data_IF_153470517836
#
_entry.id   IF_153470517836
#
_cell.length_a   1.000
_cell.length_b   1.000
_cell.length_c   1.000
_cell.angle_alpha   90.00
_cell.angle_beta   90.00
_cell.angle_gamma   90.00
#
_symmetry.space_group_name_H-M   'P 1'
#
loop_
_entity.id
_entity.type
_entity.pdbx_description
1 polymer ?
#
# COMPACT_ATOMS: atom_id res chain seq x y z
N UNK A 1 -44.40 -8.44 4.04
CA UNK A 1 -42.91 -7.59 4.67
C UNK A 1 -42.75 -8.40 5.78
N UNK A 2 -41.33 -9.52 5.40
CA UNK A 2 -40.93 -9.92 6.56
C UNK A 2 -39.96 -9.65 7.19
N UNK A 3 -39.41 -10.20 8.06
CA UNK A 3 -38.31 -9.86 8.92
C UNK A 3 -36.72 -9.02 7.49
N UNK A 4 -35.94 -8.66 7.94
CA UNK A 4 -35.04 -7.63 6.78
C UNK A 4 -33.76 -7.21 7.61
N UNK A 5 -32.64 -8.36 6.93
CA UNK A 5 -31.53 -8.04 7.41
C UNK A 5 -30.59 -6.79 6.58
N UNK A 6 -28.87 -6.99 7.20
CA UNK A 6 -28.44 -6.34 6.16
C UNK A 6 -27.05 -7.04 5.79
N UNK A 7 -26.55 -6.80 4.33
CA UNK A 7 -25.24 -7.02 4.02
C UNK A 7 -24.34 -5.87 4.21
N UNK A 8 -23.24 -5.58 5.12
CA UNK A 8 -21.68 -4.05 5.17
C UNK A 8 -20.90 -4.98 4.82
N UNK A 9 -19.95 -4.13 4.36
CA UNK A 9 -18.62 -4.32 3.78
C UNK A 9 -17.98 -3.38 5.19
N UNK A 10 -17.13 -4.24 6.42
CA UNK A 10 -15.74 -3.72 7.21
C UNK A 10 -14.50 -3.97 6.08
N UNK A 11 -14.51 -4.46 4.61
CA UNK A 11 -13.81 -4.54 3.80
C UNK A 11 -13.87 -5.22 2.69
N UNK A 12 -13.13 -4.97 1.89
CA UNK A 12 -13.43 -5.81 0.69
C UNK A 12 -14.77 -4.70 -0.56
N UNK A 13 -14.66 -4.06 0.07
CA UNK A 13 -15.96 -2.53 -0.84
C UNK A 13 -15.78 -2.65 -2.46
N UNK A 14 -14.14 -2.49 -2.67
CA UNK A 14 -13.73 -1.97 -4.09
C UNK A 14 -12.52 -2.75 -3.89
N UNK A 15 -12.28 -3.50 -5.11
CA UNK A 15 -11.22 -4.37 -5.34
C UNK A 15 -9.62 -3.33 -6.15
N UNK A 16 -10.15 -1.73 -5.97
CA UNK A 16 -9.26 -1.54 -6.34
C UNK A 16 -8.19 -0.37 -5.63
N UNK A 17 -9.51 -0.25 -4.52
CA UNK A 17 -9.15 0.64 -3.08
C UNK A 17 -9.41 -0.76 -2.19
N UNK A 18 -9.98 -1.14 -2.01
CA UNK A 18 -10.20 -2.32 -0.65
C UNK A 18 -9.16 -2.23 0.69
N UNK A 19 -9.12 -2.27 1.71
CA UNK A 19 -8.71 -2.43 2.89
C UNK A 19 -8.99 -4.36 2.87
N UNK A 20 -7.78 -4.76 3.12
CA UNK A 20 -8.16 -5.77 3.65
C UNK A 20 -6.87 -6.42 5.01
N UNK A 21 -5.95 -5.67 4.96
CA UNK A 21 -4.97 -6.01 6.02
C UNK A 21 -4.87 -4.95 6.99
N UNK A 22 -5.30 -3.70 6.79
CA UNK A 22 -5.61 -2.62 7.77
C UNK A 22 -7.40 -2.11 7.64
N UNK A 23 -7.14 -1.59 8.53
CA UNK A 23 -9.13 -1.01 9.03
C UNK A 23 -9.66 -0.12 8.08
N UNK A 24 -11.30 -0.16 8.06
CA UNK A 24 -11.78 0.61 7.08
C UNK A 24 -11.40 1.86 7.20
N UNK A 25 -11.00 2.45 6.28
CA UNK A 25 -10.25 3.65 6.01
C UNK A 25 -11.51 4.69 6.13
N UNK A 26 -12.27 4.68 5.76
CA UNK A 26 -13.92 5.29 6.10
C UNK A 26 -13.88 5.92 7.26
N UNK A 27 -14.42 7.36 7.79
CA UNK A 27 -14.27 7.29 9.33
C UNK A 27 -15.37 7.05 10.03
N UNK A 28 -14.98 6.55 11.23
CA UNK A 28 -16.12 5.82 12.19
C UNK A 28 -17.51 6.91 11.92
N UNK A 29 -17.45 7.79 11.62
CA UNK A 29 -18.67 8.96 12.04
C UNK A 29 -19.45 8.32 10.91
N UNK A 30 -18.97 8.52 9.64
CA UNK A 30 -19.79 7.35 8.12
C UNK A 30 -20.46 6.23 8.54
N UNK A 31 -19.85 5.45 9.17
CA UNK A 31 -20.24 4.50 9.85
C UNK A 31 -21.54 3.94 10.81
N UNK A 32 -21.33 5.43 11.44
CA UNK A 32 -22.34 5.39 12.75
C UNK A 32 -23.60 6.22 12.09
N UNK A 33 -23.24 7.07 10.90
CA UNK A 33 -24.45 7.50 10.00
C UNK A 33 -25.45 6.36 9.10
N UNK A 34 -24.65 5.70 8.75
CA UNK A 34 -25.28 4.66 7.80
C UNK A 34 -25.62 3.73 8.48
N UNK A 35 -25.38 2.99 9.62
CA UNK A 35 -25.69 1.77 9.72
C UNK A 35 -27.19 2.52 11.40
N UNK A 36 -27.18 3.46 11.74
CA UNK A 36 -28.21 4.31 12.39
C UNK A 36 -29.18 4.47 10.80
N UNK A 37 -29.44 4.77 9.95
CA UNK A 37 -30.36 5.08 8.88
C UNK A 37 -30.68 3.57 8.75
N UNK A 38 -29.87 2.33 9.26
CA UNK A 38 -30.56 1.02 8.54
C UNK A 38 -31.85 0.92 10.07
N UNK A 39 -30.89 0.93 11.11
CA UNK A 39 -31.64 0.70 12.27
C UNK A 39 -32.71 1.45 12.47
N UNK A 40 -33.11 3.23 12.18
CA UNK A 40 -33.96 4.02 12.07
C UNK A 40 -35.20 3.37 11.02
N UNK A 41 -34.53 2.84 10.26
CA UNK A 41 -35.75 1.99 9.18
C UNK A 41 -36.30 0.10 9.79
N UNK A 42 -35.72 0.29 11.15
CA UNK A 42 -36.28 -1.09 11.60
C UNK A 42 -35.40 -2.37 11.53
N UNK A 43 -34.60 -2.26 10.79
CA UNK A 43 -33.61 -3.41 9.70
C UNK A 43 -32.76 -4.07 11.16
N UNK A 44 -32.89 -4.65 11.75
CA UNK A 44 -32.36 -5.32 13.26
C UNK A 44 -32.38 -6.45 12.97
N UNK A 45 -33.09 -7.74 12.52
CA UNK A 45 -33.04 -8.48 12.62
C UNK A 45 -31.66 -9.44 12.54
N UNK A 46 -31.45 -9.29 11.84
CA UNK A 46 -29.72 -9.94 11.66
C UNK A 46 -28.51 -8.99 10.77
N UNK A 47 -27.34 -9.09 10.92
CA UNK A 47 -26.19 -8.07 9.58
C UNK A 47 -25.34 -9.11 9.27
N UNK A 48 -24.76 -8.74 8.50
CA UNK A 48 -23.95 -9.98 7.90
C UNK A 48 -23.05 -8.72 7.77
N UNK A 49 -21.86 -9.01 8.16
CA UNK A 49 -20.51 -8.26 7.89
C UNK A 49 -19.33 -8.95 7.30
N UNK A 50 -19.28 -8.28 6.24
CA UNK A 50 -18.02 -8.93 5.27
C UNK A 50 -16.63 -8.03 5.85
N UNK A 51 -15.78 -9.04 6.20
CA UNK A 51 -14.51 -8.71 6.92
C UNK A 51 -13.58 -9.60 5.99
N UNK A 52 -12.63 -9.31 5.04
CA UNK A 52 -11.22 -10.42 4.33
C UNK A 52 -10.48 -10.53 5.66
N UNK A 53 -10.54 -10.57 6.71
CA UNK A 53 -9.55 -10.41 8.20
C UNK A 53 -10.24 -10.40 9.48
N UNK A 54 -9.88 -10.59 10.12
CA UNK A 54 -10.40 -10.08 11.60
C UNK A 54 -9.63 -9.36 12.34
N UNK A 55 -8.02 -9.61 12.53
CA UNK A 55 -7.30 -8.92 12.93
C UNK A 55 -7.67 -7.05 12.77
N UNK A 56 -6.91 -7.22 11.51
CA UNK A 56 -7.12 -5.46 11.09
C UNK A 56 -8.44 -4.88 11.53
N UNK A 57 -9.76 -5.31 11.87
CA UNK A 57 -10.51 -5.00 11.50
C UNK A 57 -11.30 -4.56 12.98
N UNK A 58 -10.95 -5.06 13.47
CA UNK A 58 -10.69 -5.49 15.37
C UNK A 58 -12.07 -3.76 15.81
N UNK A 59 -11.26 -2.74 15.48
CA UNK A 59 -12.23 -1.71 16.14
C UNK A 59 -13.69 -1.55 15.07
N UNK A 60 -13.40 -1.91 14.01
CA UNK A 60 -14.67 -1.52 13.16
C UNK A 60 -15.59 -2.59 13.13
N UNK A 61 -15.46 -3.51 13.59
CA UNK A 61 -16.09 -4.58 13.87
C UNK A 61 -16.84 -4.36 15.43
N UNK A 62 -16.03 -4.05 16.33
CA UNK A 62 -16.82 -3.93 17.58
C UNK A 62 -17.22 -2.39 17.98
N UNK A 63 -17.30 -1.64 16.88
CA UNK A 63 -18.29 -0.52 16.96
C UNK A 63 -19.46 -0.82 15.97
N UNK A 64 -19.23 -1.55 14.92
CA UNK A 64 -20.92 -2.10 14.43
C UNK A 64 -21.53 -3.17 15.21
N UNK A 65 -20.56 -3.68 16.01
CA UNK A 65 -21.39 -4.77 17.04
C UNK A 65 -22.38 -3.80 18.29
N UNK A 66 -21.24 -2.72 18.61
CA UNK A 66 -22.03 -1.57 19.37
C UNK A 66 -23.59 -1.31 18.98
N UNK A 67 -22.99 -0.50 17.59
CA UNK A 67 -24.34 -0.23 17.03
C UNK A 67 -25.63 -0.74 17.00
N UNK A 68 -25.31 -2.41 16.27
CA UNK A 68 -26.35 -3.20 16.45
C UNK A 68 -27.27 -3.32 17.62
N UNK A 69 -26.34 -3.75 18.72
CA UNK A 69 -26.68 -4.01 20.15
C UNK A 69 -27.35 -3.04 21.03
N UNK A 70 -26.79 -1.71 20.94
CA UNK A 70 -27.40 -0.97 21.61
C UNK A 70 -27.74 0.55 20.99
N UNK A 71 -28.02 0.44 19.70
CA UNK A 71 -28.38 2.01 18.75
C UNK A 71 -26.83 2.82 18.59
N UNK A 72 -27.00 3.48 17.61
CA UNK A 72 -25.76 4.62 17.54
C UNK A 72 -25.31 5.53 18.70
N UNK A 73 -23.72 4.89 18.84
CA UNK A 73 -23.60 5.97 19.86
C UNK A 73 -22.16 6.32 18.94
N UNK A 74 -22.31 7.75 18.97
CA UNK A 74 -21.57 9.16 18.89
C UNK A 74 -19.97 7.94 18.78
N UNK A 75 -19.29 8.20 17.42
CA UNK A 75 -17.82 7.59 17.03
C UNK A 75 -17.00 7.89 17.99
N UNK A 76 -16.80 9.73 18.41
CA UNK A 76 -15.71 9.82 19.19
C UNK A 76 -15.99 8.76 20.76
N UNK A 77 -17.01 9.03 21.33
CA UNK A 77 -17.63 8.67 22.98
C UNK A 77 -16.75 6.76 22.25
N UNK A 78 -17.66 6.12 21.17
CA UNK A 78 -16.94 4.65 21.06
C UNK A 78 -15.58 4.66 21.26
N UNK A 79 -14.45 5.72 20.22
CA UNK A 79 -13.28 5.19 20.73
C UNK A 79 -12.64 5.48 21.91
N UNK A 80 -13.12 6.63 22.47
CA UNK A 80 -12.54 6.52 23.88
C UNK A 80 -12.55 5.49 24.95
N UNK A 81 -13.95 4.89 24.69
CA UNK A 81 -14.34 3.58 25.59
C UNK A 81 -13.43 2.78 24.92
N UNK A 82 -13.62 2.45 23.81
CA UNK A 82 -12.71 1.65 22.88
C UNK A 82 -11.22 1.61 23.78
N UNK A 83 -10.13 2.73 23.24
CA UNK A 83 -9.15 2.84 23.56
C UNK A 83 -8.85 2.90 25.43
N UNK A 84 -9.59 3.50 25.85
CA UNK A 84 -9.62 3.50 27.59
C UNK A 84 -10.03 1.79 27.71
N UNK A 85 -10.29 1.03 27.31
CA UNK A 85 -10.94 -0.29 27.72
C UNK A 85 -9.38 -1.54 26.98
N UNK A 86 -8.74 -1.24 25.77
CA UNK A 86 -7.91 -1.96 25.31
C UNK A 86 -6.34 -1.39 25.73
N UNK A 87 -6.00 -0.08 25.44
CA UNK A 87 -4.88 0.40 25.46
C UNK A 87 -4.16 0.75 27.09
N UNK A 88 -5.55 1.06 28.20
CA UNK A 88 -4.77 1.85 29.26
C UNK A 88 -4.68 2.49 29.48
N UNK A 89 -3.37 2.81 30.62
CA UNK A 89 -2.09 4.00 30.59
C UNK A 89 -1.86 4.35 29.23
N UNK A 90 -2.04 4.05 27.91
CA UNK A 90 -1.62 4.87 26.66
C UNK A 90 -2.79 4.90 25.67
N UNK A 91 -3.89 5.11 26.55
CA UNK A 91 -5.17 5.44 26.12
C UNK A 91 -5.29 7.08 24.90
N UNK A 92 -4.52 7.83 25.78
CA UNK A 92 -4.48 9.52 24.81
C UNK A 92 -3.84 9.03 24.06
N UNK A 93 -2.76 7.96 23.61
CA UNK A 93 -1.94 8.12 22.42
C UNK A 93 -2.46 7.10 21.48
N UNK A 94 -3.48 6.10 21.99
CA UNK A 94 -3.95 5.01 21.03
C UNK A 94 -4.56 6.32 20.40
N UNK A 95 -5.97 6.74 20.88
CA UNK A 95 -6.84 8.05 20.34
C UNK A 95 -6.37 8.63 19.38
N UNK A 96 -5.01 9.72 19.69
CA UNK A 96 -4.33 10.14 18.75
C UNK A 96 -4.55 9.30 17.84
N UNK A 97 -3.67 8.33 17.76
CA UNK A 97 -3.00 7.20 16.34
C UNK A 97 -4.30 7.03 16.00
N UNK A 98 -5.50 6.92 16.28
CA UNK A 98 -6.45 6.33 15.26
C UNK A 98 -7.12 7.46 14.78
N UNK A 99 -7.46 8.61 14.98
CA UNK A 99 -8.15 9.59 14.91
C UNK A 99 -6.89 9.69 13.15
N UNK A 100 -5.94 9.86 13.96
CA UNK A 100 -4.58 10.33 12.61
C UNK A 100 -4.91 9.68 11.48
N UNK A 101 -5.11 8.04 11.87
CA UNK A 101 -5.22 7.02 10.54
C UNK A 101 -6.39 7.97 9.84
N UNK A 102 -7.54 7.94 10.34
CA UNK A 102 -8.45 8.15 9.50
C UNK A 102 -8.09 9.56 8.75
N UNK A 103 -7.61 10.46 9.68
CA UNK A 103 -7.35 11.91 8.89
C UNK A 103 -6.53 12.26 7.78
N UNK A 104 -5.30 11.01 8.01
CA UNK A 104 -4.26 10.51 6.60
C UNK A 104 -4.81 9.77 5.64
N UNK A 105 -6.01 9.12 5.62
CA UNK A 105 -6.50 8.87 4.62
C UNK A 105 -7.06 9.45 3.27
N UNK A 106 -6.53 8.89 2.45
CA UNK A 106 -6.50 9.24 0.63
C UNK A 106 -7.99 9.57 0.22
N UNK A 107 -8.72 10.58 -0.18
CA UNK A 107 -9.69 10.39 -0.80
C UNK A 107 -9.70 9.81 -2.47
N UNK A 108 -9.93 9.46 -3.01
CA UNK A 108 -9.68 9.19 -4.89
C UNK A 108 -11.09 9.43 -5.58
N UNK A 109 -12.36 9.71 -5.14
CA UNK A 109 -13.22 9.87 -6.14
C UNK A 109 -14.16 11.27 -4.75
N UNK A 110 -15.17 11.40 -5.66
CA UNK A 110 -16.16 12.62 -5.32
C UNK A 110 -17.11 12.14 -3.84
N UNK A 111 -17.18 11.12 -3.65
CA UNK A 111 -18.37 10.33 -2.74
C UNK A 111 -17.46 10.49 -1.41
N UNK A 112 -17.90 10.22 -0.56
CA UNK A 112 -17.43 10.32 1.25
C UNK A 112 -17.10 9.14 1.32
N UNK A 113 -16.99 8.16 0.98
CA UNK A 113 -16.70 6.84 1.12
C UNK A 113 -15.95 5.97 0.29
N UNK A 114 -15.55 7.04 -1.01
CA UNK A 114 -14.14 7.00 -1.93
C UNK A 114 -13.02 7.29 -1.07
N UNK A 115 -12.50 6.79 0.29
CA UNK A 115 -11.34 6.68 0.76
C UNK A 115 -10.72 5.08 0.55
N UNK A 116 -9.61 5.98 0.04
CA UNK A 116 -8.34 4.55 -0.13
C UNK A 116 -7.77 3.72 1.07
N UNK A 117 -8.23 2.07 0.78
CA UNK A 117 -7.83 0.78 1.73
C UNK A 117 -6.12 0.89 0.97
N UNK A 118 -5.55 -0.07 1.33
CA UNK A 118 -3.99 -0.37 1.36
C UNK A 118 -4.08 -0.70 -0.26
N UNK A 119 -5.43 -1.60 -1.02
CA UNK A 119 -5.13 -2.25 -2.12
C UNK A 119 -4.46 -1.42 -3.16
N UNK A 120 -5.48 0.41 -2.84
CA UNK A 120 -4.62 1.59 -3.75
C UNK A 120 -3.43 2.09 -3.82
N UNK A 121 -2.57 1.91 -2.84
CA UNK A 121 -1.63 2.00 -2.85
C UNK A 121 -0.27 0.34 -3.53
N UNK A 122 -0.88 -0.44 -4.07
CA UNK A 122 -0.65 -1.45 -4.50
C UNK A 122 -1.21 -1.88 -5.94
N UNK A 123 -2.01 -1.99 -5.77
CA UNK A 123 -2.96 -2.63 -6.51
C UNK A 123 -2.46 -2.00 -8.72
N UNK A 124 -2.84 -0.82 -8.24
CA UNK A 124 -2.31 0.33 -9.34
C UNK A 124 -0.89 -0.09 -9.99
N UNK A 125 -0.27 0.47 -9.05
CA UNK A 125 1.37 0.13 -9.25
C UNK A 125 1.51 -1.09 -9.98
N UNK A 126 0.69 -2.42 -9.83
CA UNK A 126 0.83 -3.47 -10.82
C UNK A 126 0.58 -3.67 -12.08
N UNK A 127 -0.71 -2.71 -11.68
CA UNK A 127 -1.58 -2.31 -13.59
C UNK A 127 -0.60 -1.42 -14.51
N UNK A 128 -0.30 -0.17 -13.48
CA UNK A 128 1.08 0.68 -14.33
C UNK A 128 2.50 -0.01 -14.98
N UNK A 129 2.91 -0.91 -14.06
CA UNK A 129 4.24 -1.80 -14.24
C UNK A 129 3.88 -2.62 -15.81
N UNK A 130 2.97 -3.33 -15.28
CA UNK A 130 2.01 -4.40 -16.38
C UNK A 130 2.14 -3.70 -17.61
N UNK A 131 1.02 -2.66 -17.85
CA UNK A 131 1.45 -1.91 -19.32
C UNK A 131 2.26 -1.17 -19.43
N UNK A 132 3.17 -0.81 -18.68
CA UNK A 132 4.31 0.08 -19.10
C UNK A 132 5.39 -1.71 -19.80
N UNK A 133 5.52 -2.55 -19.31
CA UNK A 133 6.43 -3.72 -19.63
C UNK A 133 5.79 -4.29 -21.17
N UNK A 134 4.01 -4.20 -21.42
CA UNK A 134 3.13 -4.39 -22.28
C UNK A 134 3.23 -4.18 -23.38
N UNK A 135 3.76 -2.95 -23.45
CA UNK A 135 3.53 -1.82 -24.59
C UNK A 135 2.41 -1.13 -24.35
N UNK A 136 2.07 -0.69 -23.29
CA UNK A 136 0.34 -0.36 -22.71
C UNK A 136 -0.64 -1.28 -23.46
N UNK A 137 -0.65 -2.27 -23.71
CA UNK A 137 -1.58 -3.59 -24.14
C UNK A 137 -1.86 -4.03 -23.12
N UNK A 138 -2.72 -5.11 -22.92
CA UNK A 138 -2.39 -6.12 -22.11
C UNK A 138 -2.81 -6.52 -20.75
N UNK A 139 -3.08 -5.40 -20.16
CA UNK A 139 -4.35 -5.29 -18.96
C UNK A 139 -5.85 -5.66 -19.25
N UNK A 140 -6.22 -6.25 -18.20
CA UNK A 140 -7.70 -7.15 -18.51
C UNK A 140 -8.53 -6.29 -17.79
N UNK A 141 -7.56 -6.01 -16.94
CA UNK A 141 -7.86 -4.33 -15.55
C UNK A 141 -7.67 -2.78 -16.17
N UNK A 142 -9.12 -2.50 -16.46
CA UNK A 142 -8.62 -0.87 -16.48
C UNK A 142 -8.84 -0.25 -14.98
N UNK A 143 -7.86 0.94 -14.66
CA UNK A 143 -8.32 1.72 -13.23
C UNK A 143 -9.51 2.60 -13.91
N UNK A 144 -10.23 2.21 -13.13
CA UNK A 144 -11.99 2.95 -13.12
C UNK A 144 -11.82 4.66 -12.67
N UNK A 145 -10.57 4.86 -11.79
CA UNK A 145 -10.56 6.42 -11.34
C UNK A 145 -9.04 6.67 -12.29
N UNK A 146 -8.94 5.92 -13.21
CA UNK A 146 -8.05 6.82 -13.97
C UNK A 146 -8.51 6.56 -15.81
N UNK A 147 -10.05 6.16 -15.87
CA UNK A 147 -10.80 5.76 -16.99
C UNK A 147 -10.62 7.58 -17.72
N UNK A 148 -10.62 8.54 -17.04
CA UNK A 148 -10.72 10.27 -17.77
C UNK A 148 -9.17 10.58 -18.40
N UNK A 149 -8.08 9.42 -17.86
CA UNK A 149 -6.62 10.04 -18.37
C UNK A 149 -6.84 8.64 -19.71
N UNK A 150 -6.18 9.24 -20.82
CA UNK A 150 -6.07 8.45 -21.81
C UNK A 150 -4.35 7.87 -22.13
N UNK A 151 -3.54 7.88 -21.59
CA UNK A 151 -1.85 7.50 -21.68
C UNK A 151 -1.46 6.73 -20.54
N UNK A 152 -1.07 6.03 -20.45
CA UNK A 152 -0.43 5.73 -18.99
C UNK A 152 0.62 6.38 -18.61
N UNK A 153 1.51 7.53 -19.28
CA UNK A 153 1.74 8.50 -18.91
C UNK A 153 1.16 9.50 -17.61
N UNK A 154 -0.15 10.22 -18.25
CA UNK A 154 -0.78 10.46 -17.32
C UNK A 154 -1.84 9.63 -16.34
N UNK A 155 -1.68 8.54 -16.65
CA UNK A 155 -1.95 7.56 -15.56
C UNK A 155 -1.01 7.55 -14.15
N UNK A 156 0.26 7.32 -14.65
CA UNK A 156 1.28 7.44 -13.78
C UNK A 156 1.82 8.67 -13.14
N UNK A 157 1.81 9.33 -14.01
CA UNK A 157 1.92 11.14 -13.17
C UNK A 157 0.84 11.49 -12.01
N UNK A 158 -0.16 11.04 -12.65
CA UNK A 158 -1.74 11.48 -11.86
C UNK A 158 -1.66 10.37 -10.38
N UNK A 159 -1.54 9.03 -10.31
CA UNK A 159 -1.14 8.27 -9.10
C UNK A 159 0.22 8.58 -8.66
N UNK A 160 1.48 8.89 -9.12
CA UNK A 160 2.49 9.49 -8.46
C UNK A 160 2.46 10.66 -7.62
N UNK A 161 1.41 11.68 -7.97
CA UNK A 161 0.93 12.47 -7.25
C UNK A 161 0.08 12.18 -5.76
N UNK A 162 -0.45 11.75 -6.08
CA UNK A 162 -1.97 10.94 -4.87
C UNK A 162 -0.74 9.96 -4.10
N UNK A 163 -0.39 9.01 -4.21
CA UNK A 163 0.86 8.22 -3.47
C UNK A 163 2.15 9.26 -2.59
N UNK A 164 2.52 10.26 -3.20
CA UNK A 164 3.63 11.04 -2.89
C UNK A 164 2.81 11.67 -2.03
N UNK A 165 1.24 12.38 -2.11
CA UNK A 165 0.41 12.74 -0.63
C UNK A 165 0.42 11.58 0.25
N UNK A 166 0.12 10.63 0.07
CA UNK A 166 -0.05 9.58 1.12
C UNK A 166 1.03 9.58 1.59
N UNK A 167 2.09 8.92 1.33
CA UNK A 167 3.24 9.09 1.82
C UNK A 167 3.72 9.84 2.93
N UNK A 168 3.12 11.38 2.71
CA UNK A 168 3.09 12.54 3.77
C UNK A 168 2.21 12.66 4.31
N UNK A 169 1.27 11.70 4.35
CA UNK A 169 0.28 11.83 5.41
C UNK A 169 0.04 11.27 6.75
N UNK A 170 1.20 9.85 6.18
CA UNK A 170 1.02 8.98 7.30
C UNK A 170 2.32 9.33 7.67
N UNK A 171 2.45 9.23 9.75
CA UNK A 171 3.76 9.40 10.14
C UNK A 171 5.05 8.09 10.08
N UNK A 172 6.10 8.28 10.20
CA UNK A 172 6.78 7.64 10.38
C UNK A 172 6.70 6.46 12.32
N UNK A 173 6.55 5.46 12.01
CA UNK A 173 6.33 3.89 13.30
C UNK A 173 7.41 4.97 14.41
N UNK A 174 6.48 4.72 15.48
CA UNK A 174 7.04 5.50 16.68
C UNK A 174 7.70 4.35 17.27
N UNK A 175 9.07 3.77 17.25
CA UNK A 175 9.61 2.78 18.02
C UNK A 175 9.39 1.93 19.36
N UNK A 176 8.86 3.59 20.11
CA UNK A 176 8.69 3.51 21.58
C UNK A 176 7.40 3.47 22.03
N UNK A 177 6.56 3.26 20.85
CA UNK A 177 5.09 2.83 21.54
C UNK A 177 4.84 1.71 21.69
N UNK A 178 4.16 1.46 22.44
CA UNK A 178 3.28 0.08 23.32
C UNK A 178 3.32 -0.55 22.26
N UNK A 179 3.44 -2.09 22.65
CA UNK A 179 3.34 -3.13 21.90
C UNK A 179 2.04 -3.33 20.95
N UNK A 180 1.12 -3.08 21.71
CA UNK A 180 -0.17 -3.44 20.92
C UNK A 180 -0.77 -2.45 19.97
N UNK A 181 -0.20 -0.85 20.34
CA UNK A 181 -0.21 -0.05 19.33
C UNK A 181 0.73 -0.25 18.01
N UNK A 182 1.94 -0.95 18.42
CA UNK A 182 2.50 -0.90 17.22
C UNK A 182 1.80 -2.29 16.50
N UNK A 183 1.41 -3.35 16.88
CA UNK A 183 0.48 -4.29 16.37
C UNK A 183 -0.69 -4.14 15.74
N UNK A 184 -1.14 -2.84 16.03
CA UNK A 184 -2.58 -2.57 15.77
C UNK A 184 -2.41 -1.20 14.52
N UNK A 185 -2.55 0.03 14.93
CA UNK A 185 -3.11 1.15 14.01
C UNK A 185 -1.32 1.75 13.21
N UNK A 186 -0.27 1.56 14.59
CA UNK A 186 1.16 2.00 13.73
C UNK A 186 1.36 1.19 12.81
N UNK A 187 0.98 -0.56 13.03
CA UNK A 187 1.82 -1.40 11.58
C UNK A 187 1.11 -0.76 10.58
N UNK A 188 -0.55 -0.11 10.66
CA UNK A 188 -1.59 0.00 9.45
C UNK A 188 -0.86 0.93 8.58
N UNK A 189 -0.23 2.04 9.24
CA UNK A 189 -0.17 3.66 9.20
C UNK A 189 1.26 3.46 8.18
N UNK A 190 2.19 2.25 8.92
CA UNK A 190 3.43 2.06 8.56
C UNK A 190 3.66 1.81 6.94
N UNK A 191 2.31 0.60 6.42
CA UNK A 191 2.20 -0.31 5.76
C UNK A 191 1.77 0.65 4.73
N UNK A 192 0.78 1.77 4.95
CA UNK A 192 0.15 2.85 4.08
C UNK A 192 1.34 3.78 3.38
N UNK A 193 2.18 4.26 4.16
CA UNK A 193 3.33 5.34 4.35
C UNK A 193 4.17 4.55 3.25
N UNK A 194 4.58 3.19 3.67
CA UNK A 194 5.57 2.52 2.68
C UNK A 194 5.30 2.50 1.16
N UNK A 195 4.07 1.78 1.24
CA UNK A 195 3.17 1.29 -0.37
C UNK A 195 3.09 2.49 -1.13
N UNK A 196 2.82 3.33 -0.39
CA UNK A 196 2.84 5.15 -1.10
C UNK A 196 3.79 5.62 -1.29
N UNK A 197 5.22 5.71 -0.51
CA UNK A 197 6.00 5.67 -1.22
C UNK A 197 6.77 4.95 -2.51
N UNK A 198 6.82 3.76 -2.59
CA UNK A 198 7.10 2.59 -2.93
C UNK A 198 5.87 3.05 -4.73
N UNK A 199 4.69 2.87 -4.36
CA UNK A 199 3.76 3.85 -5.44
C UNK A 199 4.11 4.96 -6.22
N UNK A 200 4.58 5.93 -5.55
CA UNK A 200 5.22 6.55 -5.95
C UNK A 200 6.25 6.79 -7.03
N UNK A 201 7.25 5.86 -6.23
CA UNK A 201 8.82 5.95 -7.06
C UNK A 201 8.50 4.55 -8.33
N UNK A 202 7.60 3.81 -8.01
CA UNK A 202 7.27 3.00 -8.80
C UNK A 202 6.56 3.35 -10.35
N UNK A 203 6.16 4.95 -10.20
CA UNK A 203 5.22 5.45 -11.13
C UNK A 203 6.21 6.80 -11.81
N UNK A 204 7.18 6.89 -10.65
CA UNK A 204 7.96 8.10 -11.43
C UNK A 204 9.34 7.26 -12.35
N UNK A 205 9.79 5.88 -12.25
CA UNK A 205 10.13 4.85 -12.90
C UNK A 205 9.76 4.66 -14.46
N UNK A 206 8.39 4.30 -14.41
CA UNK A 206 7.70 4.28 -15.49
C UNK A 206 7.44 5.36 -16.32
N UNK A 207 7.11 6.63 -15.58
CA UNK A 207 7.56 8.30 -16.47
C UNK A 207 8.90 8.45 -17.04
N UNK A 208 10.18 7.88 -15.95
CA UNK A 208 11.70 8.28 -17.14
C UNK A 208 11.26 7.20 -17.82
N UNK A 209 11.22 5.97 -17.73
CA UNK A 209 11.26 4.80 -18.48
C UNK A 209 11.02 4.90 -20.11
N UNK A 210 9.63 5.78 -19.82
CA UNK A 210 8.44 6.72 -20.94
C UNK A 210 9.37 7.48 -21.76
N UNK A 211 10.69 8.18 -20.84
CA UNK A 211 11.09 9.24 -21.36
C UNK A 211 12.37 8.92 -21.45
N UNK A 212 12.90 7.92 -22.39
CA UNK A 212 14.06 6.93 -22.58
C UNK A 212 14.76 7.06 -21.30
N UNK A 213 14.72 7.73 -20.21
CA UNK A 213 15.91 7.79 -18.86
C UNK A 213 16.26 5.79 -18.28
N UNK A 214 16.23 5.03 -18.98
CA UNK A 214 15.97 3.75 -18.71
C UNK A 214 17.37 3.66 -16.84
N UNK A 215 18.25 4.49 -17.05
CA UNK A 215 19.19 4.02 -15.88
C UNK A 215 18.52 4.44 -14.50
N UNK A 216 17.74 5.86 -15.07
CA UNK A 216 17.18 6.37 -13.66
C UNK A 216 16.24 5.68 -13.15
N UNK A 217 15.46 5.38 -14.07
CA UNK A 217 14.04 4.68 -14.25
C UNK A 217 14.48 3.36 -13.52
N UNK A 218 15.09 2.55 -13.63
CA UNK A 218 15.94 1.12 -12.86
C UNK A 218 16.16 1.37 -11.91
N UNK A 219 17.01 2.69 -11.23
CA UNK A 219 17.34 2.83 -10.03
C UNK A 219 16.43 2.64 -9.24
N UNK A 220 15.40 4.11 -9.46
CA UNK A 220 13.86 4.59 -9.02
C UNK A 220 12.73 3.33 -8.63
N UNK A 221 12.94 1.96 -9.68
CA UNK A 221 12.29 0.77 -9.70
C UNK A 221 12.77 0.10 -8.39
N UNK A 222 14.07 -0.10 -8.58
CA UNK A 222 14.94 -0.73 -7.36
C UNK A 222 14.43 0.03 -5.93
N UNK A 223 14.28 0.87 -5.96
CA UNK A 223 14.20 1.82 -4.72
C UNK A 223 12.83 1.61 -4.43
N UNK A 224 11.72 1.50 -5.26
CA UNK A 224 10.50 1.37 -4.84
C UNK A 224 10.26 -0.26 -4.78
N UNK A 225 11.11 -1.08 -4.89
CA UNK A 225 10.41 -2.26 -4.21
C UNK A 225 11.58 -2.54 -3.16
N UNK A 226 12.41 -2.00 -2.40
CA UNK A 226 12.80 -1.91 -1.23
C UNK A 226 11.49 -1.33 -0.10
N UNK A 227 11.04 -0.06 -0.41
CA UNK A 227 9.83 0.48 -0.02
C UNK A 227 8.28 -0.99 0.51
N UNK A 228 8.09 -1.63 -0.85
CA UNK A 228 7.32 -2.92 -0.29
C UNK A 228 7.95 -3.58 0.33
N UNK A 229 9.26 -4.43 0.04
CA UNK A 229 9.64 -5.07 0.64
C UNK A 229 9.90 -5.23 2.39
N UNK A 230 10.20 -3.76 2.62
CA UNK A 230 9.98 -2.89 4.00
C UNK A 230 8.72 -2.89 4.81
N UNK A 231 7.71 -2.68 3.61
CA UNK A 231 6.39 -3.06 4.33
C UNK A 231 5.94 -4.09 4.56
N UNK A 232 6.41 -5.60 3.40
CA UNK A 232 6.36 -7.19 4.00
C UNK A 232 7.00 -7.04 5.20
N UNK A 233 8.00 -6.86 5.24
CA UNK A 233 8.90 -6.40 6.63
C UNK A 233 8.24 -6.54 7.48
N UNK A 234 7.82 -5.63 7.85
CA UNK A 234 7.07 -4.91 8.55
C UNK A 234 5.92 -5.75 9.29
N UNK A 235 5.22 -5.87 8.55
CA UNK A 235 3.94 -7.21 8.52
C UNK A 235 4.65 -8.16 9.47
N UNK A 236 5.56 -8.80 8.97
CA UNK A 236 5.76 -10.08 9.19
C UNK A 236 7.12 -10.18 10.40
N UNK A 237 7.23 -9.19 11.06
CA UNK A 237 7.70 -8.68 11.99
C UNK A 237 6.86 -8.52 13.22
N UNK A 238 5.12 -8.66 12.92
CA UNK A 238 4.16 -8.78 14.12
C UNK A 238 3.61 -10.04 14.21
N UNK A 239 4.13 -11.45 13.48
CA UNK A 239 3.55 -12.53 13.26
C UNK A 239 4.34 -13.29 14.41
N UNK A 240 3.21 -12.79 15.61
CA UNK A 240 4.02 -13.46 16.63
C UNK A 240 2.47 -14.37 17.65
N UNK A 241 2.98 -15.08 18.53
CA UNK A 241 2.10 -15.68 18.99
C UNK A 241 0.67 -16.50 18.59
N UNK A 242 -0.48 -16.50 18.16
CA UNK A 242 -1.54 -16.55 17.23
C UNK A 242 -1.23 -16.28 16.40
N UNK A 243 -0.89 -15.22 16.26
CA UNK A 243 -0.60 -14.94 14.70
C UNK A 243 0.69 -15.03 13.79
N UNK A 244 0.97 -15.97 14.33
CA UNK A 244 1.84 -16.31 13.50
C UNK A 244 1.70 -16.12 12.17
N UNK A 245 2.50 -16.70 11.17
CA UNK A 245 2.19 -16.31 9.43
C UNK A 245 0.97 -16.12 9.02
N UNK A 246 0.19 -15.00 9.82
CA UNK A 246 -0.86 -14.39 9.81
C UNK A 246 -1.08 -13.95 8.18
N UNK A 247 -0.19 -12.71 8.09
CA UNK A 247 0.28 -11.92 6.99
C UNK A 247 1.02 -12.89 5.66
N UNK A 248 1.61 -13.80 5.98
CA UNK A 248 1.91 -14.83 4.82
C UNK A 248 0.84 -15.35 4.22
N UNK A 249 -0.48 -15.64 4.75
CA UNK A 249 -1.49 -16.37 4.38
C UNK A 249 -2.49 -15.14 3.45
N UNK A 250 -2.15 -14.05 3.58
CA UNK A 250 -2.97 -12.99 3.26
C UNK A 250 -2.24 -12.51 1.70
N UNK A 251 -3.55 -13.12 1.06
CA UNK A 251 -3.33 -12.91 -0.34
C UNK A 251 -4.26 -12.20 -1.33
N UNK A 252 -4.66 -10.99 -0.72
CA UNK A 252 -5.50 -10.67 -1.50
C UNK A 252 -5.21 -9.28 -1.85
N UNK A 253 -4.32 -8.45 -0.54
CA UNK A 253 -3.27 -7.49 -1.07
C UNK A 253 -1.99 -7.55 -1.80
N UNK A 254 -1.18 -8.93 -0.96
CA UNK A 254 0.06 -9.38 -1.49
C UNK A 254 1.11 -8.20 -1.84
N UNK A 255 1.56 -7.58 -0.48
CA UNK A 255 2.40 -6.12 -0.94
C UNK A 255 3.73 -6.94 -1.24
N UNK A 256 3.97 -8.28 -1.22
CA UNK A 256 5.20 -8.73 -1.61
C UNK A 256 4.94 -9.10 -3.15
N UNK A 257 3.57 -9.26 -3.46
CA UNK A 257 4.26 -9.75 -5.23
C UNK A 257 4.18 -8.22 -5.97
N UNK A 258 4.14 -7.12 -5.70
CA UNK A 258 4.51 -5.72 -6.16
C UNK A 258 5.71 -5.71 -6.28
N UNK A 259 6.33 -5.77 -5.17
CA UNK A 259 8.23 -5.98 -5.43
C UNK A 259 8.75 -6.98 -6.26
N UNK A 260 7.89 -8.12 -6.38
CA UNK A 260 8.25 -8.90 -7.43
C UNK A 260 7.96 -8.28 -9.17
N UNK A 261 7.05 -7.53 -9.04
CA UNK A 261 6.77 -6.69 -10.88
C UNK A 261 7.90 -5.86 -10.95
N UNK A 262 8.10 -4.94 -9.26
CA UNK A 262 9.51 -4.37 -9.84
C UNK A 262 10.89 -4.87 -9.96
N UNK A 263 10.82 -5.85 -9.81
CA UNK A 263 12.24 -6.77 -10.36
C UNK A 263 12.00 -7.28 -11.85
N UNK A 264 10.63 -7.54 -12.13
CA UNK A 264 10.64 -7.65 -14.02
C UNK A 264 10.99 -6.34 -14.43
N UNK A 265 10.11 -5.32 -14.10
CA UNK A 265 10.44 -4.28 -14.25
C UNK A 265 11.94 -3.42 -14.44
N UNK A 266 12.57 -3.79 -13.46
CA UNK A 266 14.20 -3.25 -13.58
C UNK A 266 14.80 -4.19 -14.49
N UNK A 267 14.38 -5.34 -14.88
CA UNK A 267 14.73 -6.39 -15.91
C UNK A 267 14.39 -5.44 -17.61
N UNK A 268 13.02 -5.57 -17.07
CA UNK A 268 12.76 -5.05 -18.34
C UNK A 268 13.51 -3.42 -19.27
N UNK A 269 14.27 -2.97 -17.92
CA UNK A 269 14.44 -0.81 -18.41
C UNK A 269 15.83 -1.88 -18.44
N UNK A 270 16.56 -2.79 -18.12
CA UNK A 270 17.75 -2.95 -18.32
C UNK A 270 17.54 -3.26 -19.57
N UNK A 271 17.07 -4.13 -20.14
CA UNK A 271 16.99 -4.97 -21.65
C UNK A 271 17.12 -3.57 -22.19
N UNK A 272 16.23 -2.63 -22.49
CA UNK A 272 15.79 -1.45 -23.14
C UNK A 272 16.98 -0.63 -22.72
N UNK A 273 17.84 -0.62 -21.67
CA UNK A 273 18.84 0.71 -21.69
C UNK A 273 20.06 0.38 -21.76
N UNK A 274 20.80 -0.97 -20.59
CA UNK A 274 21.80 -1.22 -20.63
C UNK A 274 22.85 -1.69 -22.11
N UNK A 275 21.92 -2.01 -23.25
CA UNK A 275 22.99 -2.72 -24.40
C UNK A 275 22.73 -4.24 -24.13
N UNK A 276 23.26 -4.98 -25.51
CA UNK A 276 22.66 -6.29 -25.38
C UNK A 276 23.69 -6.91 -24.72
N UNK A 277 24.70 -6.49 -24.13
CA UNK A 277 25.43 -7.49 -23.23
C UNK A 277 25.54 -6.72 -21.53
N UNK A 278 24.53 -6.11 -21.35
CA UNK A 278 24.15 -5.80 -19.82
C UNK A 278 25.60 -5.35 -18.84
N UNK A 279 26.37 -4.78 -19.52
CA UNK A 279 27.34 -4.18 -18.97
C UNK A 279 27.72 -2.40 -19.35
N UNK A 280 27.34 -1.93 -19.90
CA UNK A 280 27.32 -0.22 -19.92
C UNK A 280 27.17 0.25 -19.61
N UNK A 281 26.17 0.10 -18.53
CA UNK A 281 25.72 0.60 -17.04
C UNK A 281 26.55 0.91 -16.00
N UNK A 282 27.08 -0.37 -15.50
CA UNK A 282 27.95 -0.89 -15.23
C UNK A 282 29.57 -0.53 -14.72
N UNK A 283 29.96 -0.21 -16.36
CA UNK A 283 31.27 0.12 -16.78
C UNK A 283 31.13 1.78 -16.44
N UNK A 284 29.90 2.35 -16.96
CA UNK A 284 29.76 3.73 -17.22
C UNK A 284 29.75 4.14 -15.76
N UNK A 285 28.76 4.28 -14.64
CA UNK A 285 28.23 4.45 -13.54
C UNK A 285 29.53 3.60 -12.32
N UNK A 286 30.01 2.37 -12.40
CA UNK A 286 30.83 2.23 -11.12
C UNK A 286 31.86 2.10 -10.74
N UNK A 287 32.94 2.10 -12.59
CA UNK A 287 34.49 2.35 -12.45
C UNK A 287 34.61 3.38 -12.95
N UNK A 288 35.47 3.87 -12.02
CA UNK A 288 36.89 5.23 -12.81
C UNK A 288 36.96 4.73 -14.16
N UNK A 289 37.49 5.74 -15.17
CA UNK A 289 37.95 5.66 -16.17
C UNK A 289 39.80 4.83 -16.05
N UNK A 290 40.24 4.62 -15.13
CA UNK A 290 41.29 4.15 -14.69
C UNK A 290 40.98 2.28 -14.54
N UNK A 291 39.93 1.94 -13.88
CA UNK A 291 39.48 0.87 -13.28
C UNK A 291 39.04 0.31 -14.60
N UNK A 292 38.08 0.90 -15.57
CA UNK A 292 37.57 0.45 -16.61
C UNK A 292 38.36 0.33 -17.60
N UNK A 293 39.85 0.20 -17.63
CA UNK A 293 41.21 -0.20 -18.43
C UNK A 293 41.30 -1.54 -18.16
N UNK A 294 41.00 -1.75 -16.96
CA UNK A 294 41.77 -2.93 -16.28
C UNK A 294 40.79 -4.09 -15.98
N UNK A 295 39.43 -3.79 -15.62
CA UNK A 295 38.69 -4.90 -15.52
C UNK A 295 38.22 -5.60 -17.03
N UNK A 296 37.84 -6.56 -17.04
CA UNK A 296 37.53 -6.97 -18.18
C UNK A 296 35.86 -7.62 -17.54
N UNK A 297 35.61 -6.13 -18.25
CA UNK A 297 33.76 -6.35 -18.33
C UNK A 297 32.97 -7.59 -18.99
N UNK A 298 33.67 -8.11 -20.24
CA UNK A 298 33.39 -8.97 -20.99
C UNK A 298 32.94 -10.15 -20.55
N UNK A 299 33.64 -10.46 -19.49
CA UNK A 299 34.23 -11.41 -18.55
C UNK A 299 32.64 -11.71 -17.64
N UNK A 300 32.00 -12.64 -18.08
CA UNK A 300 30.42 -12.92 -17.33
C UNK A 300 31.22 -13.03 -15.95
N UNK A 301 32.28 -13.38 -15.26
CA UNK A 301 32.24 -13.37 -13.76
C UNK A 301 32.42 -12.13 -12.87
N UNK A 302 32.48 -10.48 -14.25
CA UNK A 302 32.62 -9.58 -13.48
C UNK A 302 31.26 -9.04 -13.59
N UNK A 303 30.20 -9.49 -14.55
CA UNK A 303 28.60 -8.53 -14.58
C UNK A 303 28.04 -8.91 -13.52
N UNK A 304 27.20 -7.86 -13.18
CA UNK A 304 26.10 -8.34 -12.08
C UNK A 304 24.85 -8.35 -12.47
N UNK A 305 24.11 -8.99 -11.89
CA UNK A 305 22.54 -9.37 -12.28
C UNK A 305 21.88 -7.91 -12.28
N UNK A 306 20.68 -8.14 -11.72
CA UNK A 306 19.54 -6.71 -11.92
C UNK A 306 19.94 -6.73 -9.92
N UNK A 307 19.95 -6.81 -9.56
CA UNK A 307 20.00 -6.76 -7.50
C UNK A 307 21.14 -6.47 -7.32
N UNK A 308 22.26 -6.95 -7.99
CA UNK A 308 23.76 -6.71 -7.65
C UNK A 308 23.78 -5.27 -8.06
N UNK A 309 23.62 -5.30 -9.40
CA UNK A 309 23.85 -3.77 -10.06
C UNK A 309 23.21 -2.53 -8.58
N UNK A 310 21.87 -2.46 -8.66
CA UNK A 310 20.99 -1.78 -8.01
C UNK A 310 21.73 -1.64 -6.92
N UNK A 311 22.35 -2.88 -5.81
CA UNK A 311 23.12 -2.70 -4.66
C UNK A 311 24.44 -1.41 -4.96
N UNK A 312 24.99 -1.84 -5.75
CA UNK A 312 26.10 -1.15 -6.11
C UNK A 312 25.93 0.41 -6.95
N UNK A 313 25.20 0.76 -7.29
CA UNK A 313 24.65 2.38 -7.80
C UNK A 313 24.07 2.70 -6.26
N UNK A 314 23.37 2.47 -5.27
CA UNK A 314 23.21 3.03 -4.31
C UNK A 314 24.61 3.00 -3.10
N UNK A 315 25.35 2.07 -3.37
CA UNK A 315 26.62 2.71 -2.66
C UNK A 315 27.42 3.87 -2.67
N UNK A 316 27.49 4.19 -4.08
CA UNK A 316 28.10 5.01 -5.20
C UNK A 316 27.03 6.40 -4.99
N UNK A 317 26.05 5.92 -4.24
CA UNK A 317 25.12 7.13 -4.05
C UNK A 317 24.59 7.80 -5.27
N UNK A 318 24.04 7.05 -5.95
CA UNK A 318 24.04 7.84 -7.62
C UNK A 318 22.32 7.98 -7.21
#
# INVERSE_FOLDING_TARGET
>A
PGPHGIYYHASFYDLQAANHITMLPTPPEFVERELGRVLDRGVKEYWIINASNVKPHLFTLAYIAQIWQDGPTPAGAFLQSYVRRYYGPDASRAEQAFRQYYTAALHFGPHEDNVAGEQFANYPARVLISRYMHGGEGSEHELDWAAPLPTLAQQAAWYRDLCREGARRYPAPDPDAPALLQDSVLLQMDVYRRCYAGGALAAEAILDGLAGQYLTAFYKAGQAREEYLAADAALRSREHGKWQVFYANECLTDVKHTAWLLRDLMGCLRNQGDGPYFYTWQRQVLYTPAQARVVLITNMENHLDDLALYEAMKQKKL
#
